data_IF_488776384666
#
_entry.id   IF_488776384666
#
_cell.length_a   1.000
_cell.length_b   1.000
_cell.length_c   1.000
_cell.angle_alpha   90.00
_cell.angle_beta   90.00
_cell.angle_gamma   90.00
#
_symmetry.space_group_name_H-M   'P 1'
#
loop_
_entity.id
_entity.type
_entity.pdbx_description
1 polymer ?
#
# COMPACT_ATOMS: atom_id res chain seq x y z
N UNK A 1 -6.27 9.86 14.21
CA UNK A 1 -5.61 10.96 13.50
C UNK A 1 -6.18 11.45 12.08
N UNK A 2 -5.87 12.46 11.15
CA UNK A 2 -6.58 12.56 10.10
C UNK A 2 -5.46 13.34 9.17
N UNK A 3 -5.10 13.05 8.12
CA UNK A 3 -4.49 13.99 7.03
C UNK A 3 -5.19 14.80 6.84
N UNK A 4 -4.67 16.37 6.45
CA UNK A 4 -4.79 17.03 5.72
C UNK A 4 -5.37 16.64 4.23
N UNK A 5 -6.32 17.61 3.87
CA UNK A 5 -6.76 17.33 2.23
C UNK A 5 -6.00 17.20 1.25
N UNK A 6 -5.05 18.50 1.56
CA UNK A 6 -3.73 19.04 1.10
C UNK A 6 -2.95 17.69 0.66
N UNK A 7 -2.66 17.12 1.69
CA UNK A 7 -1.35 15.45 1.77
C UNK A 7 -2.10 14.61 0.57
N UNK A 8 -3.56 14.68 1.27
CA UNK A 8 -4.82 13.20 0.65
C UNK A 8 -4.96 13.73 -1.32
N UNK A 9 -4.58 14.93 -1.52
CA UNK A 9 -5.07 14.87 -3.12
C UNK A 9 -3.35 14.81 -3.30
N UNK A 10 -2.23 15.45 -2.80
CA UNK A 10 -0.99 15.44 -3.37
C UNK A 10 -0.63 13.89 -3.43
N UNK A 11 -0.85 12.84 -2.52
CA UNK A 11 -0.75 11.19 -2.77
C UNK A 11 -1.12 10.67 -3.39
N UNK A 12 -2.97 11.11 -4.23
CA UNK A 12 -3.24 10.67 -4.98
C UNK A 12 -2.94 11.46 -6.50
N UNK A 13 -2.57 12.46 -6.37
CA UNK A 13 -1.32 13.23 -7.75
C UNK A 13 -0.38 12.40 -7.82
N UNK A 14 0.48 11.58 -6.69
CA UNK A 14 1.79 10.97 -7.42
C UNK A 14 1.48 9.23 -7.68
N UNK A 15 -0.25 9.04 -6.84
CA UNK A 15 -0.81 7.30 -8.05
C UNK A 15 -1.18 7.33 -9.33
N UNK A 16 -1.98 8.74 -9.31
CA UNK A 16 -2.56 8.93 -11.05
C UNK A 16 -1.28 8.78 -11.89
N UNK A 17 -0.03 9.56 -11.33
CA UNK A 17 0.90 9.57 -12.63
C UNK A 17 1.42 8.40 -12.50
N UNK A 18 1.77 7.63 -11.46
CA UNK A 18 2.40 5.94 -11.60
C UNK A 18 1.24 5.24 -12.37
N UNK A 19 -0.12 5.61 -12.21
CA UNK A 19 -1.31 4.68 -12.81
C UNK A 19 -1.31 4.72 -14.44
N UNK A 20 -1.04 6.48 -14.76
CA UNK A 20 -1.40 6.87 -15.99
C UNK A 20 -2.53 6.85 -16.34
N UNK A 21 -3.44 7.94 -14.85
CA UNK A 21 -4.70 7.83 -15.49
C UNK A 21 -4.88 9.51 -16.18
N UNK A 22 -6.10 9.04 -16.77
CA UNK A 22 -6.06 10.93 -17.73
C UNK A 22 -6.38 11.64 -16.46
N UNK A 23 -6.56 13.19 -17.24
CA UNK A 23 -6.74 14.32 -16.13
C UNK A 23 -8.34 14.12 -16.21
N UNK A 24 -8.96 14.46 -15.07
CA UNK A 24 -10.10 14.46 -14.57
C UNK A 24 -11.08 13.32 -14.28
N UNK A 25 -10.19 11.79 -14.85
CA UNK A 25 -10.78 10.42 -15.10
C UNK A 25 -10.83 10.17 -12.87
N UNK A 26 -11.73 9.55 -12.49
CA UNK A 26 -11.71 9.11 -10.93
C UNK A 26 -10.27 8.10 -11.15
N UNK A 27 -9.62 7.92 -9.49
CA UNK A 27 -8.70 6.91 -9.90
C UNK A 27 -9.57 5.76 -9.48
N UNK A 28 -8.85 4.80 -10.12
CA UNK A 28 -9.64 3.12 -9.92
C UNK A 28 -8.91 2.75 -9.03
N UNK A 29 -10.02 1.58 -8.80
CA UNK A 29 -9.63 0.44 -7.20
C UNK A 29 -7.62 -0.03 -7.86
N UNK A 30 -7.18 0.07 -6.47
CA UNK A 30 -5.58 -0.61 -6.51
C UNK A 30 -5.36 -0.88 -5.48
N UNK A 31 -4.56 -1.88 -5.24
CA UNK A 31 -3.70 -2.27 -3.89
C UNK A 31 -2.59 -1.42 -3.83
N UNK A 32 -2.46 -1.39 -2.88
CA UNK A 32 -0.91 -0.88 -2.27
C UNK A 32 -0.28 -1.29 -1.47
N UNK A 33 0.89 -1.30 -1.88
CA UNK A 33 2.16 -2.17 -1.12
C UNK A 33 2.82 -1.43 -0.76
N UNK A 34 3.88 -1.63 0.66
CA UNK A 34 4.94 -1.21 1.10
C UNK A 34 5.61 -2.29 1.65
N UNK A 35 7.04 -1.79 0.95
CA UNK A 35 8.25 -2.75 1.65
C UNK A 35 9.25 -1.91 1.98
N UNK A 36 9.74 -2.07 3.42
CA UNK A 36 10.33 -1.66 3.92
C UNK A 36 11.73 -2.85 3.58
N UNK A 37 12.65 -2.15 3.36
CA UNK A 37 13.90 -3.00 3.13
C UNK A 37 15.29 -2.74 3.85
N UNK A 38 15.34 -0.85 3.60
CA UNK A 38 16.45 -0.15 3.30
C UNK A 38 16.89 0.07 4.66
N UNK A 39 16.03 0.70 5.30
CA UNK A 39 16.23 1.13 6.85
C UNK A 39 16.34 -0.10 8.05
N UNK A 40 15.99 -1.07 7.89
CA UNK A 40 16.55 -2.21 8.79
C UNK A 40 17.62 -3.37 8.49
N UNK A 41 18.55 -2.61 7.45
CA UNK A 41 19.31 -3.73 7.54
C UNK A 41 20.49 -3.78 8.40
N UNK A 42 20.59 -2.83 9.46
CA UNK A 42 21.08 -3.38 10.43
C UNK A 42 20.51 -3.59 11.50
N UNK A 43 19.36 -4.43 11.62
CA UNK A 43 18.44 -5.16 12.09
C UNK A 43 18.64 -6.64 12.05
N UNK A 44 19.49 -7.06 10.69
CA UNK A 44 19.10 -8.10 10.09
C UNK A 44 20.90 -9.02 10.68
N UNK A 45 20.65 -10.04 11.41
CA UNK A 45 21.66 -10.96 11.44
C UNK A 45 22.25 -11.76 10.41
N UNK A 46 21.69 -11.90 9.25
CA UNK A 46 21.71 -12.19 7.60
C UNK A 46 22.08 -11.42 6.52
N UNK A 47 22.23 -11.91 5.39
CA UNK A 47 21.88 -10.89 4.28
C UNK A 47 20.52 -10.40 4.35
N UNK A 48 20.67 -9.27 3.52
CA UNK A 48 19.23 -8.43 2.88
C UNK A 48 18.54 -9.07 2.71
N UNK A 49 18.99 -9.71 1.53
CA UNK A 49 18.24 -10.49 0.76
C UNK A 49 17.06 -11.69 1.51
N UNK A 50 17.95 -12.20 2.36
CA UNK A 50 17.51 -13.11 3.14
C UNK A 50 16.98 -13.03 4.22
N UNK A 51 16.94 -11.38 4.56
CA UNK A 51 15.86 -11.02 6.13
C UNK A 51 14.95 -10.80 5.46
N UNK A 52 14.20 -10.26 3.92
CA UNK A 52 12.87 -9.49 4.02
C UNK A 52 12.37 -10.71 2.82
N UNK A 53 11.08 -10.73 3.05
CA UNK A 53 10.49 -11.50 1.97
C UNK A 53 10.52 -11.47 0.67
N UNK A 54 10.75 -12.62 -0.02
CA UNK A 54 11.30 -11.95 -1.38
C UNK A 54 9.79 -11.60 -2.53
N UNK A 55 10.23 -10.87 -3.25
CA UNK A 55 9.02 -10.49 -4.27
C UNK A 55 7.67 -11.79 -4.32
N UNK A 56 8.88 -12.81 -5.00
CA UNK A 56 7.30 -13.70 -5.18
C UNK A 56 6.59 -14.21 -3.65
N UNK A 57 6.81 -14.07 -2.60
CA UNK A 57 5.81 -14.63 -1.48
C UNK A 57 4.92 -13.09 -1.39
N UNK A 58 5.56 -11.48 -2.01
CA UNK A 58 4.80 -10.43 -1.78
C UNK A 58 3.41 -10.88 -2.74
N UNK A 59 3.98 -11.14 -3.80
CA UNK A 59 3.15 -11.34 -5.71
C UNK A 59 1.75 -12.31 -5.11
N UNK A 60 2.45 -13.45 -4.28
CA UNK A 60 1.45 -14.28 -3.75
C UNK A 60 0.12 -13.95 -2.83
N UNK A 61 0.68 -12.95 -1.81
CA UNK A 61 -0.47 -12.39 -1.05
C UNK A 61 -1.12 -10.70 -1.76
N UNK A 62 -0.67 -10.14 -2.66
CA UNK A 62 -1.39 -9.50 -3.95
C UNK A 62 -2.24 -10.52 -4.35
N UNK A 63 -2.47 -11.47 -5.05
CA UNK A 63 -3.12 -12.24 -5.18
C UNK A 63 -3.70 -12.80 -4.36
N UNK A 64 -3.79 -13.03 -3.19
CA UNK A 64 -4.82 -13.28 -1.77
C UNK A 64 -5.76 -12.70 -1.88
N UNK A 65 -4.90 -11.39 -2.14
CA UNK A 65 -5.84 -10.15 -1.72
C UNK A 65 -7.08 -9.95 -3.08
N UNK A 66 -6.58 -10.33 -3.64
CA UNK A 66 -7.28 -9.87 -5.15
C UNK A 66 -8.48 -10.78 -5.06
N UNK A 67 -8.10 -11.87 -4.86
CA UNK A 67 -9.25 -12.99 -4.86
C UNK A 67 -10.69 -12.85 -3.68
N UNK A 68 -10.06 -12.56 -2.17
CA UNK A 68 -10.75 -12.02 -1.31
C UNK A 68 -11.09 -10.72 -1.63
N UNK A 69 -11.16 -9.61 -2.58
CA UNK A 69 -12.03 -8.62 -3.02
C UNK A 69 -12.77 -8.92 -3.77
N UNK A 70 -12.73 -9.96 -4.74
CA UNK A 70 -13.27 -10.28 -5.82
C UNK A 70 -14.74 -11.04 -4.88
N UNK A 71 -14.37 -12.26 -4.20
CA UNK A 71 -15.09 -12.80 -3.29
C UNK A 71 -16.07 -12.04 -3.03
N UNK A 72 -15.43 -11.12 -1.93
CA UNK A 72 -16.36 -10.44 -0.46
C UNK A 72 -17.24 -8.97 -1.32
N UNK A 73 -16.16 -8.31 -2.36
CA UNK A 73 -16.68 -7.64 -2.83
C UNK A 73 -17.09 -7.36 -4.36
N UNK A 74 -16.96 -8.17 -4.68
CA UNK A 74 -17.16 -8.40 -6.52
C UNK A 74 -16.52 -7.31 -7.09
N UNK A 75 -15.47 -6.85 -6.67
CA UNK A 75 -14.31 -6.20 -7.07
C UNK A 75 -13.01 -6.38 -7.66
N UNK A 76 -12.75 -6.70 -8.97
CA UNK A 76 -11.93 -6.74 -9.46
C UNK A 76 -10.63 -5.45 -9.08
N UNK A 77 -9.13 -6.02 -8.56
CA UNK A 77 -8.11 -4.89 -8.64
C UNK A 77 -6.98 -5.81 -9.40
N UNK A 78 -6.40 -5.12 -10.57
CA UNK A 78 -5.76 -5.05 -10.95
C UNK A 78 -4.30 -4.54 -10.67
N UNK A 79 -4.41 -3.51 -10.61
CA UNK A 79 -3.55 -2.03 -10.35
C UNK A 79 -3.00 -2.37 -9.09
N UNK A 80 -1.67 -2.82 -8.90
CA UNK A 80 -0.53 -1.96 -7.63
C UNK A 80 0.20 -1.11 -7.62
N UNK A 81 0.14 -0.49 -6.90
CA UNK A 81 1.43 0.42 -6.27
C UNK A 81 2.11 0.13 -5.32
N UNK A 82 3.42 -0.07 -5.91
CA UNK A 82 4.21 -0.28 -4.31
C UNK A 82 5.52 0.69 -4.30
N UNK A 83 5.94 1.43 -3.31
CA UNK A 83 6.03 2.13 -2.21
C UNK A 83 7.42 1.17 -1.40
N UNK A 84 8.46 1.79 -1.61
CA UNK A 84 9.91 0.81 -0.48
C UNK A 84 10.84 1.89 -1.07
N UNK A 85 11.81 1.80 0.24
CA UNK A 85 12.96 2.10 0.67
C UNK A 85 14.03 1.90 -0.22
N UNK A 86 13.99 0.43 -0.52
CA UNK A 86 14.74 -0.54 -1.39
C UNK A 86 15.67 0.47 -2.77
N UNK A 87 16.85 0.40 -3.06
CA UNK A 87 17.79 0.85 -3.62
C UNK A 87 18.19 0.41 -4.92
N UNK A 88 18.30 -1.19 -4.75
CA UNK A 88 18.19 -2.26 -5.38
C UNK A 88 17.46 -1.83 -7.14
N UNK A 89 18.13 -2.06 -7.91
CA UNK A 89 17.52 -1.48 -9.44
C UNK A 89 16.86 -2.66 -10.02
N UNK A 90 17.80 -3.87 -9.56
CA UNK A 90 17.23 -5.32 -10.14
C UNK A 90 16.11 -5.85 -9.73
N UNK A 91 15.76 -5.92 -8.20
CA UNK A 91 14.75 -5.57 -7.09
C UNK A 91 13.78 -4.53 -8.03
N UNK A 92 13.97 -3.36 -8.59
CA UNK A 92 12.71 -2.62 -8.69
C UNK A 92 12.45 -3.20 -10.42
N UNK A 93 13.44 -3.38 -11.09
CA UNK A 93 13.11 -3.75 -12.49
C UNK A 93 12.10 -5.65 -12.32
N UNK A 94 12.19 -6.65 -11.17
CA UNK A 94 11.02 -7.55 -11.24
C UNK A 94 10.27 -6.91 -10.66
N UNK A 95 10.03 -5.72 -9.96
CA UNK A 95 8.38 -5.42 -9.43
C UNK A 95 7.96 -5.02 -10.70
N UNK A 96 8.21 -4.11 -11.87
CA UNK A 96 7.99 -3.68 -13.20
C UNK A 96 7.34 -4.88 -14.05
N UNK A 97 8.20 -5.97 -13.96
CA UNK A 97 7.93 -7.16 -14.47
C UNK A 97 6.72 -8.12 -14.24
N UNK A 98 6.35 -7.67 -13.10
CA UNK A 98 5.07 -8.28 -12.18
C UNK A 98 3.85 -7.29 -12.98
N UNK A 99 4.02 -6.07 -13.44
CA UNK A 99 3.16 -4.80 -14.17
C UNK A 99 2.97 -3.93 -13.19
N UNK A 100 3.64 -3.85 -12.01
CA UNK A 100 3.22 -3.04 -10.72
C UNK A 100 3.54 -1.52 -11.25
N UNK A 101 3.69 -1.07 -9.93
CA UNK A 101 4.05 0.54 -10.77
C UNK A 101 4.49 0.47 -9.27
N UNK A 102 5.44 2.17 -9.40
CA UNK A 102 6.28 3.18 -8.29
C UNK A 102 5.90 4.13 -8.29
N UNK A 103 5.03 4.97 -7.90
CA UNK A 103 5.27 6.90 -8.20
C UNK A 103 6.54 7.30 -7.49
N UNK A 104 6.68 8.17 -8.84
CA UNK A 104 8.34 8.88 -9.10
C UNK A 104 8.05 10.15 -7.29
N UNK A 105 8.89 9.90 -6.67
CA UNK A 105 9.88 10.69 -5.49
C UNK A 105 10.53 11.19 -5.80
N UNK A 106 11.77 11.36 -7.20
CA UNK A 106 12.86 12.01 -7.37
C UNK A 106 12.57 13.47 -7.26
N UNK A 107 11.38 13.96 -7.54
CA UNK A 107 11.54 15.67 -7.07
C UNK A 107 10.67 16.29 -6.39
N UNK A 108 10.45 15.14 -5.19
CA UNK A 108 9.63 15.62 -3.76
C UNK A 108 10.13 16.13 -2.82
N UNK A 109 11.19 16.29 -2.53
CA UNK A 109 11.61 16.82 -1.78
C UNK A 109 12.10 18.16 -2.00
N UNK A 110 12.56 18.63 -3.39
CA UNK A 110 13.07 19.66 -4.08
C UNK A 110 11.00 20.67 -3.89
N UNK A 111 10.59 19.78 -4.37
CA UNK A 111 9.49 20.83 -4.58
C UNK A 111 8.49 21.23 -3.22
N UNK A 112 8.44 19.96 -2.06
CA UNK A 112 7.70 20.10 -1.08
C UNK A 112 8.05 20.14 0.25
N UNK A 113 9.00 19.69 0.34
CA UNK A 113 10.26 19.84 1.28
C UNK A 113 10.88 17.98 2.10
N UNK A 114 11.90 18.11 2.68
CA UNK A 114 12.13 16.79 2.87
C UNK A 114 11.32 15.37 3.75
N UNK A 115 10.13 16.16 4.60
CA UNK A 115 9.00 15.71 5.39
C UNK A 115 7.72 15.33 4.52
N UNK A 116 7.60 15.51 3.33
CA UNK A 116 6.66 15.43 2.79
C UNK A 116 7.05 14.11 1.53
N UNK A 117 8.19 13.72 1.44
CA UNK A 117 8.55 12.67 1.11
C UNK A 117 7.95 11.43 1.77
N UNK A 118 8.40 11.94 3.47
CA UNK A 118 8.27 10.47 4.55
C UNK A 118 6.79 10.14 4.53
N UNK A 119 5.90 11.42 4.45
CA UNK A 119 4.14 11.52 4.49
C UNK A 119 3.93 10.19 3.40
N UNK A 120 4.30 10.90 2.50
CA UNK A 120 3.94 10.42 0.73
C UNK A 120 3.46 8.46 0.59
N UNK A 121 4.64 8.28 1.31
CA UNK A 121 5.51 7.03 1.25
C UNK A 121 4.38 6.33 2.28
N UNK A 122 3.54 6.54 3.33
CA UNK A 122 2.94 5.79 4.03
C UNK A 122 1.45 6.45 3.35
N UNK A 123 0.92 7.51 2.83
CA UNK A 123 -0.31 7.70 2.47
C UNK A 123 -1.30 7.55 1.86
N UNK A 124 -0.80 6.85 0.48
CA UNK A 124 -1.53 6.20 -0.26
C UNK A 124 -2.29 5.30 -0.36
N UNK A 125 -1.87 4.44 0.44
CA UNK A 125 -2.71 3.11 1.14
C UNK A 125 -3.99 3.87 1.79
N UNK A 126 -3.82 4.69 2.67
CA UNK A 126 -4.84 5.22 3.68
C UNK A 126 -5.78 6.19 2.46
N UNK A 127 -5.72 6.86 1.41
CA UNK A 127 -6.44 7.60 0.50
C UNK A 127 -7.38 6.68 -0.04
N UNK A 128 -6.45 5.50 -0.53
CA UNK A 128 -7.83 4.92 -1.52
C UNK A 128 -9.09 4.09 -0.92
N UNK A 129 -8.25 3.58 0.07
CA UNK A 129 -9.42 2.67 1.12
C UNK A 129 -10.34 3.81 1.45
N UNK A 130 -10.23 4.96 1.45
CA UNK A 130 -12.00 5.78 1.41
C UNK A 130 -12.41 5.47 0.05
N UNK A 131 -11.93 5.84 -0.76
CA UNK A 131 -12.73 5.82 -2.35
C UNK A 131 -13.65 4.52 -2.52
N UNK A 132 -13.39 3.08 -2.03
CA UNK A 132 -13.76 2.07 -2.41
C UNK A 132 -15.50 2.18 -1.72
N UNK A 133 -16.44 2.30 -2.55
CA UNK A 133 -17.73 2.11 -1.63
C UNK A 133 -18.42 0.74 -0.93
N UNK A 134 -18.65 1.02 0.10
CA UNK A 134 -19.12 -0.23 1.40
C UNK A 134 -20.82 -0.25 -0.14
N UNK A 135 -21.34 -1.68 -0.36
CA UNK A 135 -22.21 -1.89 -0.90
C UNK A 135 -23.51 -2.23 0.57
N UNK A 136 -23.01 -1.91 1.57
CA UNK A 136 -23.52 -2.34 2.81
C UNK A 136 -24.21 -0.70 3.11
N UNK A 137 -23.67 0.20 2.53
CA UNK A 137 -24.10 1.79 3.37
C UNK A 137 -24.56 2.58 2.22
N UNK A 138 -25.71 2.86 2.19
CA UNK A 138 -26.33 3.96 1.59
C UNK A 138 -26.24 5.22 2.48
N UNK A 139 -25.53 6.13 2.36
CA UNK A 139 -25.37 7.51 2.84
C UNK A 139 -24.58 7.12 3.61
N UNK A 140 -23.60 8.34 4.04
CA UNK A 140 -22.99 9.04 5.33
C UNK A 140 -21.65 8.04 5.23
N UNK A 141 -21.17 8.99 4.73
CA UNK A 141 -19.05 8.80 4.48
C UNK A 141 -18.88 8.77 6.39
N UNK A 142 -18.29 7.23 6.77
CA UNK A 142 -17.79 7.02 7.91
C UNK A 142 -16.69 5.75 8.30
N UNK A 143 -15.70 6.73 9.43
CA UNK A 143 -14.94 6.28 9.72
C UNK A 143 -14.56 4.36 10.02
N UNK A 144 -13.92 4.11 9.39
CA UNK A 144 -13.76 2.48 10.49
C UNK A 144 -12.80 2.56 11.18
N UNK A 145 -13.03 2.84 12.74
CA UNK A 145 -12.76 2.26 14.14
C UNK A 145 -14.05 1.39 14.81
N UNK A 146 -13.88 -0.03 14.76
CA UNK A 146 -14.16 -0.78 15.64
C UNK A 146 -13.26 -1.77 16.13
N UNK A 147 -12.22 -1.63 16.89
CA UNK A 147 -11.90 -2.61 17.83
C UNK A 147 -12.42 -3.72 18.22
N UNK A 148 -12.54 -4.96 18.07
CA UNK A 148 -12.97 -6.20 18.74
C UNK A 148 -11.93 -7.09 19.04
N UNK A 149 -11.08 -7.00 20.00
CA UNK A 149 -10.49 -8.16 20.76
C UNK A 149 -11.28 -9.16 21.14
N UNK A 150 -11.13 -10.65 20.21
CA UNK A 150 -11.30 -11.74 21.06
C UNK A 150 -10.03 -12.48 20.97
N UNK A 151 -9.96 -12.54 22.45
CA UNK A 151 -8.63 -13.57 22.70
C UNK A 151 -9.16 -15.35 22.44
N UNK A 152 -8.77 -16.04 21.27
CA UNK A 152 -8.49 -17.07 22.14
C UNK A 152 -8.30 -18.08 20.56
N UNK A 153 -7.02 -18.37 19.68
CA UNK A 153 -6.66 -19.58 19.62
C UNK A 153 -4.97 -19.13 18.92
N UNK A 154 -4.13 -19.77 19.90
CA UNK A 154 -2.80 -19.79 19.27
C UNK A 154 -2.57 -19.14 18.24
N UNK A 155 -1.42 -18.09 18.81
CA UNK A 155 -0.35 -18.03 18.45
C UNK A 155 0.35 -17.00 17.05
N UNK A 156 -0.58 -16.47 16.12
CA UNK A 156 -0.81 -15.78 15.46
C UNK A 156 -1.55 -14.63 15.05
N UNK A 157 -1.21 -13.38 15.67
CA UNK A 157 -2.13 -12.23 15.36
C UNK A 157 -2.43 -12.15 13.52
N UNK A 158 -3.09 -12.58 13.02
CA UNK A 158 -3.78 -12.16 11.53
C UNK A 158 -4.78 -11.14 11.79
N UNK A 159 -4.70 -10.46 11.34
CA UNK A 159 -5.55 -9.29 10.81
C UNK A 159 -5.47 -8.87 9.70
N UNK A 160 -6.47 -9.46 9.05
CA UNK A 160 -6.57 -8.75 8.06
C UNK A 160 -7.84 -7.60 7.66
N UNK A 161 -7.70 -6.41 7.52
CA UNK A 161 -8.63 -5.21 7.44
C UNK A 161 -8.70 -4.98 6.42
N UNK A 162 -10.22 -4.42 5.47
CA UNK A 162 -10.40 -4.67 3.85
C UNK A 162 -10.25 -3.26 3.72
N UNK A 163 -8.70 -3.21 3.50
CA UNK A 163 -7.93 -1.78 3.53
C UNK A 163 -6.37 -2.04 3.99
N UNK A 164 -6.27 -3.71 2.89
CA UNK A 164 -5.03 -4.00 2.97
C UNK A 164 -3.33 -3.81 2.71
N UNK A 165 -3.20 -2.63 3.72
CA UNK A 165 -2.09 -2.27 3.94
C UNK A 165 -1.47 -3.89 4.41
N UNK A 166 -0.11 -4.29 3.93
CA UNK A 166 0.50 -5.25 4.37
C UNK A 166 1.80 -4.28 5.32
N UNK A 167 1.64 -4.12 6.42
CA UNK A 167 2.35 -3.79 7.13
C UNK A 167 3.35 -5.12 7.71
N UNK A 168 4.36 -5.62 7.16
CA UNK A 168 4.97 -6.29 8.07
C UNK A 168 5.53 -5.77 9.42
N UNK A 169 5.55 -6.45 10.67
CA UNK A 169 5.74 -6.17 11.38
C UNK A 169 6.22 -7.16 12.03
N UNK A 170 8.05 -7.44 11.87
CA UNK A 170 8.54 -8.16 12.23
C UNK A 170 8.56 -8.47 13.72
N UNK A 171 8.51 -9.97 14.36
CA UNK A 171 8.52 -10.41 15.82
C UNK A 171 9.48 -9.61 16.35
#
# INVERSE_FOLDING_TARGET
MHWTPEILTLADSYVRQALVIAPYEPTPPYIAVHVRHGDFGGWCGVPLKDCFAPLSVIARRVEEVQDELLQTKRLVVDRVVVTSDEQDSAWWEEVLQLGWVRPDHSRTVEVHGAWYAAYLWQNAADAHIKQVPDPRRRGHSIWCSRFRRDRSVDGLCYGAEAGVSLEWRGC
#
